data_IF_614817412479
#
_entry.id   IF_614817412479
#
_cell.length_a   1.000
_cell.length_b   1.000
_cell.length_c   1.000
_cell.angle_alpha   90.00
_cell.angle_beta   90.00
_cell.angle_gamma   90.00
#
_symmetry.space_group_name_H-M   'P 1'
#
loop_
_entity.id
_entity.type
_entity.pdbx_description
1 polymer ?
#
# COMPACT_ATOMS: atom_id res chain seq x y z
N UNK A 1 -12.57 7.84 -24.69
CA UNK A 1 -12.63 8.47 -23.35
C UNK A 1 -11.88 7.95 -22.07
N UNK A 2 -10.69 8.19 -21.78
CA UNK A 2 -9.73 7.47 -20.57
C UNK A 2 -10.15 7.11 -19.52
N UNK A 3 -10.14 6.72 -18.92
CA UNK A 3 -10.45 5.85 -17.47
C UNK A 3 -9.98 7.13 -16.43
N UNK A 4 -10.91 7.80 -15.79
CA UNK A 4 -10.30 8.91 -14.61
C UNK A 4 -10.22 7.84 -13.45
N UNK A 5 -8.93 7.87 -13.70
CA UNK A 5 -8.16 7.17 -12.06
C UNK A 5 -8.40 8.51 -10.75
N UNK A 6 -9.42 8.19 -10.35
CA UNK A 6 -9.66 9.29 -9.16
C UNK A 6 -8.24 9.35 -7.90
N UNK A 7 -7.64 8.79 -8.08
CA UNK A 7 -6.08 8.78 -7.27
C UNK A 7 -5.12 9.57 -7.90
N UNK A 8 -4.65 9.76 -9.17
CA UNK A 8 -4.07 11.08 -9.68
C UNK A 8 -4.01 12.38 -9.11
N UNK A 9 -5.35 12.78 -8.88
CA UNK A 9 -5.89 14.01 -8.27
C UNK A 9 -4.89 14.60 -6.73
N UNK A 10 -4.97 13.04 -5.78
CA UNK A 10 -4.33 13.09 -4.28
C UNK A 10 -3.38 13.61 -4.35
N UNK A 11 -2.39 13.14 -5.20
CA UNK A 11 -0.87 13.49 -4.99
C UNK A 11 -0.04 14.83 -6.56
N UNK A 12 -1.55 15.52 -7.06
CA UNK A 12 -1.20 16.06 -8.17
C UNK A 12 -0.04 17.55 -7.28
N UNK A 13 -0.15 18.12 -6.07
CA UNK A 13 -0.08 18.75 -5.22
C UNK A 13 1.24 18.79 -4.53
N UNK A 14 1.86 17.70 -4.93
CA UNK A 14 2.84 17.07 -4.67
C UNK A 14 4.03 17.24 -5.71
N UNK A 15 5.00 18.38 -5.43
CA UNK A 15 5.77 18.45 -6.40
C UNK A 15 7.41 17.73 -5.94
N UNK A 16 8.02 17.37 -5.43
CA UNK A 16 9.30 16.87 -5.01
C UNK A 16 9.04 16.09 -3.60
N UNK A 17 9.69 14.80 -3.73
CA UNK A 17 9.79 13.66 -2.61
C UNK A 17 11.45 14.12 -2.18
N UNK A 18 11.75 14.42 -1.21
CA UNK A 18 13.30 14.64 -0.41
C UNK A 18 13.30 13.79 0.88
N UNK A 19 14.23 12.55 1.19
CA UNK A 19 14.86 11.72 2.04
C UNK A 19 15.64 12.50 2.57
N UNK A 20 15.76 13.11 3.23
CA UNK A 20 16.06 14.12 4.53
C UNK A 20 17.05 13.17 5.37
N UNK A 21 16.93 12.32 5.70
CA UNK A 21 17.35 11.40 6.23
C UNK A 21 17.09 9.34 6.31
N UNK A 22 17.43 8.21 7.01
CA UNK A 22 17.17 7.26 7.02
C UNK A 22 15.61 7.39 7.88
N UNK A 23 15.26 8.16 8.33
CA UNK A 23 13.67 8.07 9.11
C UNK A 23 12.79 9.25 8.87
N UNK A 24 13.22 10.46 8.12
CA UNK A 24 12.69 11.47 7.94
C UNK A 24 12.36 11.56 6.03
N UNK A 25 11.45 11.60 6.08
CA UNK A 25 10.89 12.25 4.33
C UNK A 25 9.99 12.91 4.52
N UNK A 26 10.65 14.22 3.56
CA UNK A 26 10.12 15.49 3.13
C UNK A 26 9.18 15.76 2.00
N UNK A 27 8.18 16.23 1.69
CA UNK A 27 7.07 16.19 0.47
C UNK A 27 6.93 17.70 0.30
N UNK A 28 7.29 18.13 -1.01
CA UNK A 28 7.39 19.59 -1.09
C UNK A 28 5.83 19.63 -2.04
N UNK A 29 5.30 20.72 -1.76
CA UNK A 29 4.18 20.93 -2.44
C UNK A 29 3.92 22.35 -3.44
N UNK A 30 3.43 21.80 -4.58
CA UNK A 30 3.43 22.83 -5.89
C UNK A 30 2.40 24.38 -5.23
N UNK A 31 1.34 23.79 -4.36
CA UNK A 31 0.39 24.67 -3.69
C UNK A 31 0.43 24.23 -2.61
N UNK A 32 -0.73 25.40 -1.78
CA UNK A 32 -1.02 24.88 -0.66
C UNK A 32 -1.91 24.04 -0.15
N UNK A 33 -2.21 23.13 0.62
CA UNK A 33 -3.33 21.90 0.87
C UNK A 33 -3.17 22.04 2.42
N UNK A 34 -4.57 21.56 2.61
CA UNK A 34 -4.63 21.44 4.21
C UNK A 34 -4.28 20.57 4.65
N UNK A 35 -3.96 20.75 6.08
CA UNK A 35 -3.41 19.04 6.59
C UNK A 35 -3.98 18.29 6.77
N UNK A 36 -5.28 18.53 7.44
CA UNK A 36 -6.64 17.53 7.01
C UNK A 36 -6.45 16.66 5.49
N UNK A 37 -6.90 17.31 4.22
CA UNK A 37 -6.90 17.13 3.50
C UNK A 37 -5.35 16.25 2.64
N UNK A 38 -4.48 16.57 3.81
CA UNK A 38 -2.95 16.04 2.73
C UNK A 38 -2.75 14.53 4.09
N UNK A 39 -3.48 14.47 5.47
CA UNK A 39 -3.35 13.27 6.28
C UNK A 39 -4.64 12.14 5.76
N UNK A 40 -5.59 13.07 5.20
CA UNK A 40 -6.45 11.74 4.59
C UNK A 40 -6.01 11.18 3.33
N UNK A 41 -5.37 11.81 2.60
CA UNK A 41 -4.58 11.39 1.50
C UNK A 41 -3.90 10.61 1.81
N UNK A 42 -2.80 10.52 2.71
CA UNK A 42 -1.83 9.83 2.94
C UNK A 42 -2.57 8.55 3.60
N UNK A 43 -3.82 8.44 4.32
CA UNK A 43 -4.10 7.32 5.23
C UNK A 43 -4.89 6.43 4.21
N UNK A 44 -5.54 6.85 3.24
CA UNK A 44 -5.81 6.06 1.73
C UNK A 44 -5.25 4.67 1.54
N UNK A 45 -5.89 4.27 1.75
CA UNK A 45 -5.59 2.26 1.57
C UNK A 45 -5.21 2.29 0.13
N UNK A 46 -5.26 3.45 -0.87
CA UNK A 46 -4.32 2.77 -1.77
C UNK A 46 -2.90 3.68 -1.88
N UNK A 47 -2.59 4.05 -0.71
CA UNK A 47 -1.16 4.78 -0.51
C UNK A 47 -0.42 3.83 0.30
N UNK A 48 -0.30 2.37 0.18
CA UNK A 48 0.73 1.24 0.58
C UNK A 48 1.86 1.63 0.47
N UNK A 49 2.99 1.53 1.40
CA UNK A 49 4.37 1.70 1.19
C UNK A 49 4.69 -0.13 0.59
N UNK A 50 5.44 0.17 -0.45
CA UNK A 50 5.57 -1.02 -1.31
C UNK A 50 7.55 -1.21 -0.81
N UNK A 51 8.11 -1.86 -0.32
CA UNK A 51 9.48 -2.58 -1.11
C UNK A 51 10.22 -1.78 -2.00
N UNK A 52 11.40 -1.15 -2.02
CA UNK A 52 11.43 -0.38 -3.37
C UNK A 52 12.26 -2.10 -3.95
N UNK A 53 12.75 -2.78 -3.69
CA UNK A 53 13.73 -4.28 -4.51
C UNK A 53 12.77 -5.16 -5.06
N UNK A 54 11.39 -4.81 -4.56
CA UNK A 54 10.23 -5.76 -5.36
C UNK A 54 9.67 -4.98 -6.51
N UNK A 55 9.69 -3.74 -6.70
CA UNK A 55 9.16 -2.47 -7.36
C UNK A 55 10.06 -2.78 -8.57
N UNK A 56 11.52 -2.86 -8.29
CA UNK A 56 12.33 -3.05 -9.42
C UNK A 56 12.33 -3.91 -9.91
N UNK A 57 12.61 -5.41 -9.34
CA UNK A 57 12.65 -6.69 -9.75
C UNK A 57 11.39 -6.89 -10.46
N UNK A 58 10.06 -6.07 -10.19
CA UNK A 58 8.92 -6.34 -11.58
C UNK A 58 8.75 -5.43 -12.52
N UNK A 59 9.32 -4.68 -12.58
CA UNK A 59 9.02 -3.25 -13.54
C UNK A 59 7.89 -2.55 -13.11
N UNK A 60 8.05 -2.29 -11.84
CA UNK A 60 6.90 -1.81 -11.39
C UNK A 60 5.39 -2.16 -11.45
N UNK A 61 5.36 -3.26 -11.94
CA UNK A 61 3.80 -4.07 -12.27
C UNK A 61 4.12 -5.37 -11.17
N UNK A 62 3.02 -4.98 -10.07
CA UNK A 62 2.83 -6.31 -8.83
C UNK A 62 1.56 -6.71 -9.41
N UNK A 63 1.03 -6.27 -10.35
CA UNK A 63 -0.26 -7.21 -10.37
C UNK A 63 -0.35 -8.64 -10.79
N UNK A 64 0.65 -8.78 -10.81
CA UNK A 64 0.79 -10.40 -11.30
C UNK A 64 2.15 -10.74 -10.22
N UNK A 65 1.94 -10.14 -9.85
CA UNK A 65 2.90 -10.56 -8.14
C UNK A 65 2.38 -10.90 -7.13
N UNK A 66 2.32 -12.56 -7.04
CA UNK A 66 1.40 -13.58 -6.01
C UNK A 66 2.26 -12.79 -4.55
N UNK A 67 3.43 -12.58 -4.25
CA UNK A 67 4.02 -12.17 -3.12
C UNK A 67 4.86 -10.97 -3.08
N UNK A 68 3.42 -10.07 -2.83
CA UNK A 68 3.80 -8.36 -2.71
C UNK A 68 4.07 -8.37 -0.78
N UNK A 69 5.87 -7.62 -0.77
CA UNK A 69 5.84 -7.69 0.56
C UNK A 69 5.37 -6.69 1.28
N UNK A 70 4.87 -6.24 1.92
CA UNK A 70 4.42 -5.10 2.84
C UNK A 70 5.10 -5.07 4.32
N UNK A 71 4.64 -4.42 5.01
CA UNK A 71 4.93 -3.65 6.22
C UNK A 71 3.40 -3.85 6.96
N UNK A 72 2.27 -4.47 6.50
CA UNK A 72 1.34 -5.09 7.38
C UNK A 72 1.63 -6.56 8.36
N UNK A 73 0.62 -6.51 8.83
CA UNK A 73 0.28 -7.32 9.77
C UNK A 73 -0.03 -9.21 9.58
N UNK A 74 -0.15 -8.91 7.76
CA UNK A 74 -0.18 -10.39 7.62
C UNK A 74 0.92 -10.61 6.00
N UNK A 75 1.02 -11.71 5.41
CA UNK A 75 1.80 -11.74 4.45
C UNK A 75 1.07 -12.67 3.45
N UNK A 76 0.63 -12.28 2.35
CA UNK A 76 -0.15 -13.35 1.36
C UNK A 76 1.43 -14.16 1.13
N UNK A 77 0.38 -15.74 1.44
CA UNK A 77 1.03 -17.34 1.20
C UNK A 77 0.41 -17.50 0.05
N UNK A 78 -0.98 -17.48 -0.50
CA UNK A 78 -1.51 -18.60 -1.45
C UNK A 78 -2.51 -17.39 -1.99
N UNK A 79 -2.63 -16.81 -3.28
CA UNK A 79 -4.04 -16.15 -4.49
C UNK A 79 -4.55 -17.76 -5.17
N UNK A 80 -5.34 -17.98 -4.66
CA UNK A 80 -6.38 -18.46 -5.91
C UNK A 80 -7.41 -17.41 -6.44
N UNK A 81 -7.01 -16.74 -7.66
CA UNK A 81 -7.69 -16.27 -8.67
C UNK A 81 -9.71 -16.50 -7.91
N UNK A 82 -10.04 -15.66 -7.89
CA UNK A 82 -11.83 -16.27 -7.66
C UNK A 82 -12.08 -16.75 -6.53
N UNK A 83 -11.50 -17.68 -5.67
CA UNK A 83 -11.86 -18.46 -4.73
C UNK A 83 -11.24 -18.07 -3.37
N UNK A 84 -10.02 -17.78 -3.03
CA UNK A 84 -9.37 -17.65 -1.94
C UNK A 84 -8.32 -16.66 -1.77
N UNK A 85 -8.07 -15.96 -1.22
CA UNK A 85 -6.43 -15.60 -0.45
C UNK A 85 -6.74 -16.13 0.99
N UNK A 86 -5.61 -16.24 0.69
CA UNK A 86 -5.15 -16.55 2.30
C UNK A 86 -3.36 -15.60 2.58
N UNK A 87 -3.82 -15.25 3.81
CA UNK A 87 -2.73 -14.27 4.26
C UNK A 87 -2.50 -14.99 5.38
N UNK A 88 -1.45 -15.12 6.30
CA UNK A 88 -0.36 -15.72 7.30
C UNK A 88 0.18 -14.40 7.65
N UNK A 89 0.01 -14.41 9.50
CA UNK A 89 1.26 -13.63 10.09
C UNK A 89 1.89 -13.24 9.89
N UNK A 90 2.46 -11.86 9.60
CA UNK A 90 3.91 -11.86 9.67
C UNK A 90 4.56 -11.08 11.62
N UNK A 91 5.57 -11.90 11.60
CA UNK A 91 6.09 -12.61 12.69
C UNK A 91 6.88 -10.94 13.34
N UNK A 92 7.41 -10.37 12.53
CA UNK A 92 8.22 -8.83 12.18
C UNK A 92 7.41 -8.18 12.19
N UNK A 93 5.69 -8.06 12.69
CA UNK A 93 5.17 -6.71 12.23
C UNK A 93 5.56 -5.56 13.75
N UNK A 94 5.40 -4.20 13.30
CA UNK A 94 5.88 -3.29 14.76
C UNK A 94 5.18 -3.03 15.57
N UNK A 95 3.68 -3.30 15.43
CA UNK A 95 2.54 -3.29 16.27
C UNK A 95 2.51 -4.48 17.31
N UNK A 96 2.14 -4.38 18.51
CA UNK A 96 1.35 -5.62 19.21
C UNK A 96 0.66 -6.55 18.10
N UNK A 97 1.00 -7.70 18.55
CA UNK A 97 0.91 -9.26 17.53
C UNK A 97 -0.88 -8.84 17.15
N UNK A 98 -1.62 -9.39 15.74
CA UNK A 98 -2.60 -9.27 15.50
C UNK A 98 -3.52 -10.45 16.66
N UNK A 99 -4.72 -10.42 17.14
CA UNK A 99 -4.83 -11.59 17.38
C UNK A 99 -4.79 -13.10 16.86
N UNK A 100 -5.48 -12.89 15.49
CA UNK A 100 -5.76 -13.98 14.51
C UNK A 100 -4.23 -14.46 14.17
N UNK A 101 -4.20 -15.86 13.84
CA UNK A 101 -2.84 -16.92 13.40
C UNK A 101 -2.96 -16.34 11.64
N UNK A 102 -4.30 -16.60 11.18
CA UNK A 102 -4.04 -16.53 10.04
C UNK A 102 -5.44 -15.61 9.52
N UNK A 103 -6.11 -15.35 8.34
CA UNK A 103 -6.74 -14.69 7.56
C UNK A 103 -7.08 -14.73 6.56
N UNK A 104 -8.49 -15.23 6.49
CA UNK A 104 -9.00 -15.93 4.92
C UNK A 104 -9.98 -14.54 4.27
N UNK A 105 -9.60 -14.54 3.11
CA UNK A 105 -10.17 -13.55 2.17
C UNK A 105 -11.30 -14.21 1.32
N UNK A 106 -12.91 -14.51 1.04
CA UNK A 106 -13.62 -15.50 0.21
C UNK A 106 -14.07 -14.15 -1.11
N UNK A 107 -14.15 -14.69 -2.10
CA UNK A 107 -14.47 -13.83 -3.18
C UNK A 107 -15.76 -13.45 -2.76
N UNK A 108 -16.64 -14.20 -2.54
CA UNK A 108 -18.23 -13.93 -2.20
C UNK A 108 -18.40 -12.86 -0.93
N UNK A 109 -17.50 -12.30 -0.32
CA UNK A 109 -17.55 -11.50 0.45
C UNK A 109 -17.39 -9.72 0.05
N UNK A 110 -17.71 -10.03 -1.14
CA UNK A 110 -17.39 -8.63 -1.93
C UNK A 110 -18.78 -7.87 -2.34
N UNK A 111 -19.44 -6.91 -1.62
CA UNK A 111 -20.76 -6.48 -1.59
C UNK A 111 -20.87 -5.55 -3.09
#
# INVERSE_FOLDING_TARGET
AGVSIPRTPLFRAVSEINTRDKYTVEFKLAAPRSVNFMMSAFASGWNVIFSKKTLEENNYDLGKVLYIPGTGPFETQRRVENEVWVMERNPNYCEQRPALPRWYRQASDNP
#
